data_IF_518099892329
#
_entry.id   IF_518099892329
#
_cell.length_a   1.000
_cell.length_b   1.000
_cell.length_c   1.000
_cell.angle_alpha   90.00
_cell.angle_beta   90.00
_cell.angle_gamma   90.00
#
_symmetry.space_group_name_H-M   'P 1'
#
loop_
_entity.id
_entity.type
_entity.pdbx_description
1 polymer ?
#
# COMPACT_ATOMS: atom_id res chain seq x y z
N UNK A 1 -54.19 -11.99 -6.51
CA UNK A 1 -53.66 -10.65 -6.07
C UNK A 1 -52.51 -11.46 -5.35
N UNK A 2 -50.95 -11.42 -5.64
CA UNK A 2 -50.13 -12.02 -5.04
C UNK A 2 -48.70 -10.45 -3.92
N UNK A 3 -49.22 -10.25 -3.30
CA UNK A 3 -48.28 -9.29 -2.53
C UNK A 3 -46.75 -9.39 -2.66
N UNK A 4 -45.91 -8.51 -3.27
CA UNK A 4 -44.21 -8.70 -3.43
C UNK A 4 -44.26 -8.52 -2.06
N UNK A 5 -43.17 -9.23 -1.42
CA UNK A 5 -42.90 -9.07 -0.18
C UNK A 5 -41.42 -8.25 -0.66
N UNK A 6 -40.78 -7.35 0.12
CA UNK A 6 -39.31 -6.94 0.06
C UNK A 6 -38.57 -7.53 0.37
N UNK A 7 -37.63 -8.00 -0.35
CA UNK A 7 -36.84 -8.58 0.30
C UNK A 7 -35.38 -7.60 0.59
N UNK A 8 -35.19 -7.44 2.28
CA UNK A 8 -34.44 -6.38 2.65
C UNK A 8 -32.61 -7.25 2.77
N UNK A 9 -31.72 -6.73 1.90
CA UNK A 9 -30.95 -7.09 2.35
C UNK A 9 -30.18 -6.44 3.56
N UNK A 10 -30.24 -7.12 4.40
CA UNK A 10 -29.35 -6.89 5.21
C UNK A 10 -27.48 -6.97 5.00
N UNK A 11 -26.95 -5.76 5.06
CA UNK A 11 -25.78 -5.53 4.62
C UNK A 11 -24.60 -6.13 6.09
N UNK A 12 -24.54 -7.48 6.17
CA UNK A 12 -24.07 -7.79 7.04
C UNK A 12 -22.18 -6.75 7.27
N UNK A 13 -21.92 -6.04 8.56
CA UNK A 13 -20.86 -5.57 8.65
C UNK A 13 -19.98 -6.68 9.02
N UNK A 14 -18.73 -7.30 8.80
CA UNK A 14 -17.47 -7.94 8.74
C UNK A 14 -17.02 -6.58 9.62
N UNK A 15 -16.88 -7.26 10.98
CA UNK A 15 -16.08 -6.41 11.89
C UNK A 15 -14.53 -6.80 11.45
N UNK A 16 -13.44 -6.02 11.27
CA UNK A 16 -12.27 -6.50 11.00
C UNK A 16 -11.51 -7.61 11.93
N UNK A 17 -11.76 -8.52 12.35
CA UNK A 17 -10.71 -9.42 12.99
C UNK A 17 -9.18 -8.75 13.20
N UNK A 18 -9.34 -8.87 14.70
CA UNK A 18 -8.02 -7.93 15.39
C UNK A 18 -6.80 -8.73 15.24
N UNK A 19 -6.64 -9.38 13.71
CA UNK A 19 -5.52 -10.28 13.84
C UNK A 19 -4.91 -9.72 12.53
N UNK A 20 -3.54 -8.66 12.70
CA UNK A 20 -2.96 -8.29 11.69
C UNK A 20 -1.67 -8.88 10.97
N UNK A 21 -1.20 -8.55 10.07
CA UNK A 21 0.11 -8.99 9.52
C UNK A 21 0.97 -7.49 9.28
N UNK A 22 1.94 -7.76 8.19
CA UNK A 22 2.90 -6.04 8.43
C UNK A 22 3.20 -6.02 6.65
N UNK A 23 3.26 -5.08 6.22
CA UNK A 23 3.89 -4.48 5.10
C UNK A 23 4.86 -3.74 5.30
N UNK A 24 6.02 -4.04 4.92
CA UNK A 24 7.23 -3.40 4.76
C UNK A 24 8.15 -3.19 3.80
N UNK A 25 8.86 -2.10 3.33
CA UNK A 25 9.63 -2.04 2.50
C UNK A 25 10.89 -0.65 2.63
N UNK A 26 11.35 -0.53 1.34
CA UNK A 26 12.14 0.87 1.34
C UNK A 26 11.37 2.25 0.98
N UNK A 27 11.84 3.46 1.49
CA UNK A 27 11.36 4.56 0.95
C UNK A 27 11.74 4.98 -0.21
N UNK A 28 11.20 5.66 -1.40
CA UNK A 28 12.31 6.11 -2.53
C UNK A 28 11.64 7.27 -3.38
N UNK A 29 12.29 8.31 -3.64
CA UNK A 29 11.78 9.67 -4.25
C UNK A 29 12.65 9.82 -5.30
N UNK A 30 12.13 10.48 -6.78
CA UNK A 30 12.94 10.82 -7.41
C UNK A 30 13.92 12.06 -7.47
N UNK A 31 13.90 12.77 -6.06
CA UNK A 31 14.96 13.70 -5.90
C UNK A 31 16.03 12.95 -5.09
N UNK A 32 16.99 14.04 -4.54
CA UNK A 32 18.04 13.98 -3.75
C UNK A 32 18.25 13.42 -2.42
N UNK A 33 16.82 13.88 -1.64
CA UNK A 33 16.63 13.37 -0.58
C UNK A 33 15.15 13.02 -0.46
N UNK A 34 14.69 12.20 0.40
CA UNK A 34 13.60 11.64 0.60
C UNK A 34 12.71 12.05 1.82
N UNK A 35 11.45 12.54 1.43
CA UNK A 35 11.09 14.21 2.19
C UNK A 35 10.73 13.43 3.17
N UNK A 36 11.10 14.30 4.88
CA UNK A 36 10.27 14.01 6.09
C UNK A 36 9.09 14.16 6.13
N UNK A 37 8.12 14.60 5.10
CA UNK A 37 6.78 13.92 5.31
C UNK A 37 5.97 13.16 4.75
N UNK A 38 7.05 12.69 4.17
CA UNK A 38 6.46 11.49 3.27
C UNK A 38 5.61 10.31 4.07
N UNK A 39 4.17 9.90 3.43
CA UNK A 39 3.92 8.71 3.63
C UNK A 39 3.51 7.34 3.26
N UNK A 40 3.61 5.91 3.51
CA UNK A 40 2.97 4.80 3.10
C UNK A 40 1.61 4.76 3.40
N UNK A 41 0.61 4.37 2.47
CA UNK A 41 -0.75 3.96 2.77
C UNK A 41 -0.82 2.45 2.12
N UNK A 42 -1.60 1.58 2.49
CA UNK A 42 -1.95 0.33 2.03
C UNK A 42 -3.29 0.64 2.19
N UNK A 43 -3.80 0.56 0.85
CA UNK A 43 -5.43 0.34 0.24
C UNK A 43 -5.97 -0.97 0.09
N UNK A 44 -6.79 -1.03 0.83
CA UNK A 44 -7.70 -2.32 0.92
C UNK A 44 -8.49 -2.68 0.01
N UNK A 45 -8.24 -3.34 -1.21
CA UNK A 45 -8.78 -3.61 -2.38
C UNK A 45 -10.64 -3.66 -2.43
N UNK A 46 -11.15 -4.16 -1.27
CA UNK A 46 -12.30 -4.64 -1.30
C UNK A 46 -13.34 -3.49 -0.35
N UNK A 47 -12.47 -2.68 0.93
CA UNK A 47 -13.36 -2.18 2.04
C UNK A 47 -12.60 -0.76 1.72
N UNK A 48 -11.59 -0.61 0.64
CA UNK A 48 -11.04 0.75 0.19
C UNK A 48 -10.55 1.29 1.60
N UNK A 49 -10.60 0.43 2.64
CA UNK A 49 -9.87 1.42 4.17
C UNK A 49 -8.30 1.43 3.75
N UNK A 50 -7.91 3.05 4.43
CA UNK A 50 -6.33 2.81 3.93
C UNK A 50 -5.89 3.00 5.38
N UNK A 51 -4.79 2.24 5.53
CA UNK A 51 -3.58 2.24 6.58
C UNK A 51 -2.32 2.85 6.52
N UNK A 52 -2.19 3.38 6.94
CA UNK A 52 -0.85 5.00 6.91
C UNK A 52 -0.19 4.86 7.82
N UNK A 53 1.10 5.10 7.94
CA UNK A 53 2.29 5.13 8.03
C UNK A 53 2.92 6.50 7.53
N UNK A 54 3.58 7.55 8.58
CA UNK A 54 4.40 8.42 8.66
C UNK A 54 5.49 8.37 9.08
N UNK A 55 5.83 7.23 9.81
CA UNK A 55 7.07 6.68 10.28
C UNK A 55 8.09 6.26 9.67
N UNK A 56 9.22 7.40 9.26
CA UNK A 56 10.67 6.53 8.89
C UNK A 56 11.48 6.05 9.47
N UNK A 57 12.01 4.36 9.47
CA UNK A 57 12.65 4.23 10.07
C UNK A 57 14.21 4.02 9.19
N UNK A 58 15.07 4.62 10.42
CA UNK A 58 16.64 4.41 9.16
C UNK A 58 17.07 2.91 9.86
N UNK A 59 17.55 2.09 8.33
CA UNK A 59 18.01 1.09 8.36
C UNK A 59 19.42 0.75 7.33
N UNK A 60 20.06 0.28 7.37
CA UNK A 60 21.07 0.04 6.33
C UNK A 60 20.92 -1.34 5.50
N UNK A 61 19.50 -1.99 6.13
CA UNK A 61 18.56 -3.00 4.98
C UNK A 61 17.90 -2.41 3.63
N UNK A 62 17.60 -1.23 3.69
CA UNK A 62 16.66 -0.66 2.59
C UNK A 62 17.42 0.05 2.17
N UNK A 63 16.56 0.03 0.73
CA UNK A 63 17.56 0.06 -0.06
C UNK A 63 18.24 1.84 -0.44
N UNK A 64 17.91 2.53 0.18
CA UNK A 64 17.78 4.21 0.42
C UNK A 64 18.45 4.45 1.85
N UNK A 65 18.64 3.55 2.82
CA UNK A 65 18.57 3.83 4.36
C UNK A 65 17.72 3.77 4.83
N UNK A 66 16.26 4.44 4.28
CA UNK A 66 15.24 4.66 5.16
C UNK A 66 13.86 3.98 4.63
N UNK A 67 13.16 2.94 5.48
CA UNK A 67 12.31 2.54 5.12
C UNK A 67 10.80 2.76 6.18
N UNK A 68 9.97 1.66 6.08
CA UNK A 68 8.39 1.41 6.72
C UNK A 68 7.93 0.73 6.84
N UNK A 69 7.29 0.98 8.03
CA UNK A 69 6.11 -0.49 8.58
C UNK A 69 4.97 -0.24 8.43
N UNK A 70 3.81 -0.99 8.18
CA UNK A 70 1.99 -0.98 8.33
C UNK A 70 1.98 -2.39 9.05
N UNK A 71 1.07 -2.11 9.91
CA UNK A 71 0.25 -2.82 10.49
C UNK A 71 -0.94 -3.59 10.06
N UNK A 72 -1.11 -3.92 9.27
CA UNK A 72 -2.97 -4.14 8.80
C UNK A 72 -3.52 -5.35 8.75
N UNK A 73 -4.98 -5.94 8.65
CA UNK A 73 -5.44 -6.40 8.53
C UNK A 73 -5.32 -7.60 7.28
N UNK A 74 -5.68 -8.98 7.64
CA UNK A 74 -5.03 -10.07 6.52
C UNK A 74 -6.43 -9.51 5.70
N UNK A 75 -5.92 -9.41 4.15
CA UNK A 75 -6.35 -8.96 3.16
C UNK A 75 -5.41 -8.58 2.08
N UNK A 76 -6.21 -7.81 0.89
CA UNK A 76 -5.15 -7.32 -0.43
C UNK A 76 -5.57 -6.22 -0.88
N UNK A 77 -4.15 -5.36 -0.74
CA UNK A 77 -3.69 -4.75 -0.76
C UNK A 77 -3.00 -3.64 -1.87
N UNK A 78 -3.39 -2.37 -2.43
CA UNK A 78 -2.52 -1.12 -3.15
C UNK A 78 -1.84 -0.96 -2.26
N UNK A 79 -0.01 -0.60 -2.15
CA UNK A 79 0.66 0.24 -1.72
C UNK A 79 1.33 1.29 -2.17
N UNK A 80 0.63 2.42 -1.74
CA UNK A 80 1.08 3.81 -2.57
C UNK A 80 2.29 4.32 -1.02
N UNK A 81 3.05 5.62 -1.69
CA UNK A 81 3.18 6.52 -1.27
C UNK A 81 3.20 8.04 -1.20
N UNK A 82 3.14 9.26 -0.74
CA UNK A 82 2.42 10.56 -0.89
C UNK A 82 3.26 11.24 0.01
N UNK A 83 3.26 12.14 -0.26
CA UNK A 83 4.53 13.72 0.21
C UNK A 83 3.68 15.31 -0.40
N UNK A 84 4.00 16.05 0.28
CA UNK A 84 3.58 17.39 -0.02
C UNK A 84 4.44 18.04 -1.49
N UNK A 85 5.46 17.33 -1.14
CA UNK A 85 5.99 17.97 -2.42
C UNK A 85 5.75 17.51 -4.03
N UNK A 86 4.54 16.06 -4.24
CA UNK A 86 4.30 15.86 -5.62
C UNK A 86 2.51 15.86 -4.85
N UNK A 87 2.29 17.14 -4.92
CA UNK A 87 0.83 16.85 -4.30
C UNK A 87 -0.70 16.17 -5.60
N UNK A 88 -1.25 15.38 -5.06
CA UNK A 88 -2.00 14.61 -5.78
C UNK A 88 -1.05 13.38 -6.33
N UNK A 89 -0.44 12.88 -6.13
CA UNK A 89 0.45 11.96 -7.02
C UNK A 89 0.94 10.84 -6.16
N UNK A 90 1.01 9.49 -6.20
CA UNK A 90 0.79 8.26 -5.60
C UNK A 90 2.05 7.33 -6.18
N UNK A 91 3.01 7.46 -5.36
CA UNK A 91 4.07 6.11 -5.95
C UNK A 91 3.16 5.04 -5.40
N UNK A 92 3.21 4.27 -6.63
CA UNK A 92 3.16 2.73 -5.76
C UNK A 92 3.61 1.48 -6.00
N UNK A 93 3.83 0.68 -5.24
CA UNK A 93 4.28 -0.90 -5.56
C UNK A 93 4.10 -1.38 -6.53
N UNK A 94 4.74 -1.30 -7.68
CA UNK A 94 4.00 -1.72 -9.04
C UNK A 94 5.40 -2.71 -9.64
N UNK A 95 4.81 -3.05 -11.26
CA UNK A 95 5.38 -3.90 -11.97
C UNK A 95 6.76 -3.38 -12.18
N UNK A 96 6.20 -2.07 -12.55
CA UNK A 96 7.56 -1.33 -12.71
C UNK A 96 8.85 -1.12 -11.49
N UNK A 97 8.42 -0.98 -10.53
CA UNK A 97 9.15 -1.53 -9.19
C UNK A 97 10.21 -2.56 -9.09
N UNK A 98 9.17 -3.72 -9.80
CA UNK A 98 9.88 -4.91 -9.44
C UNK A 98 10.80 -5.05 -10.84
N UNK A 99 10.79 -3.98 -12.26
CA UNK A 99 11.61 -4.48 -13.22
C UNK A 99 12.71 -3.55 -12.97
N UNK A 100 12.47 -2.74 -11.89
CA UNK A 100 13.97 -2.33 -11.45
C UNK A 100 14.18 -0.84 -12.31
N UNK A 101 12.77 -0.41 -12.07
CA UNK A 101 12.45 0.91 -12.82
C UNK A 101 13.21 1.85 -13.99
N UNK A 102 13.19 0.90 -15.14
CA UNK A 102 13.93 1.01 -16.32
C UNK A 102 12.70 1.39 -17.21
N UNK A 103 12.96 1.99 -18.28
CA UNK A 103 12.27 2.43 -19.27
C UNK A 103 11.97 1.61 -20.21
N UNK A 104 12.49 0.30 -19.86
CA UNK A 104 12.15 -0.64 -20.41
C UNK A 104 11.16 -1.83 -19.55
N UNK A 105 11.11 -1.08 -18.88
CA UNK A 105 9.60 -2.06 -17.95
C UNK A 105 8.45 -1.73 -18.85
N UNK A 106 7.77 -3.01 -19.02
CA UNK A 106 6.65 -2.69 -19.95
C UNK A 106 5.29 -2.15 -19.77
N UNK A 107 5.28 -2.26 -18.06
CA UNK A 107 4.08 -1.82 -17.04
C UNK A 107 4.34 -1.01 -15.68
N UNK A 108 3.26 -0.69 -15.31
CA UNK A 108 3.00 0.62 -14.33
C UNK A 108 2.14 -0.11 -13.54
N UNK A 109 1.68 -1.31 -13.53
CA UNK A 109 0.14 -1.73 -12.67
C UNK A 109 0.42 -1.98 -11.63
N UNK A 110 -0.59 -1.57 -10.37
CA UNK A 110 0.22 -1.65 -9.29
C UNK A 110 0.22 -3.12 -8.81
N UNK A 111 1.12 -3.65 -7.82
CA UNK A 111 1.05 -4.78 -7.74
C UNK A 111 0.08 -5.39 -6.51
N UNK A 112 -0.84 -6.43 -6.28
CA UNK A 112 -1.79 -6.87 -5.40
C UNK A 112 -0.45 -7.51 -4.15
N UNK A 113 -0.35 -6.88 -2.76
CA UNK A 113 -0.12 -7.24 -1.92
C UNK A 113 -0.73 -8.25 -1.03
N UNK A 114 -1.10 -9.11 -0.99
CA UNK A 114 -1.58 -10.48 0.12
C UNK A 114 -0.88 -10.16 1.35
N UNK A 115 -1.74 -9.95 2.44
CA UNK A 115 -0.94 -10.14 3.86
C UNK A 115 -2.42 -10.81 4.54
N UNK A 116 -1.14 -11.85 4.91
CA UNK A 116 -1.47 -13.43 6.14
C UNK A 116 -1.28 -12.52 7.00
N UNK A 117 -2.41 -12.85 8.04
CA UNK A 117 -1.86 -12.62 9.79
C UNK A 117 -1.20 -13.21 10.33
N UNK A 118 -0.51 -12.27 11.05
CA UNK A 118 1.17 -12.86 11.80
C UNK A 118 2.14 -12.91 10.83
N UNK A 119 2.30 -12.39 9.58
CA UNK A 119 2.89 -12.58 8.70
C UNK A 119 3.56 -11.18 8.59
N UNK A 120 5.06 -11.28 7.84
CA UNK A 120 5.50 -9.84 7.32
C UNK A 120 5.52 -9.64 5.98
N UNK A 121 4.73 -9.35 5.01
CA UNK A 121 4.72 -9.00 3.61
C UNK A 121 6.31 -7.81 3.68
N UNK A 122 7.68 -8.35 2.83
CA UNK A 122 8.73 -7.21 3.16
C UNK A 122 8.86 -7.12 1.37
N UNK A 123 9.96 -6.13 0.92
CA UNK A 123 9.97 -5.78 0.05
C UNK A 123 9.08 -5.00 -1.23
N UNK A 124 8.14 -4.44 -0.51
CA UNK A 124 6.87 -3.96 -0.36
C UNK A 124 7.13 -2.52 -0.85
N UNK A 125 7.96 -1.61 -2.14
CA UNK A 125 9.07 -0.61 -2.16
C UNK A 125 7.24 0.19 -3.07
N UNK A 126 7.10 1.45 -2.26
CA UNK A 126 6.44 1.80 -3.40
C UNK A 126 7.18 3.36 -4.05
N UNK A 127 7.54 2.89 -5.40
CA UNK A 127 8.46 4.26 -6.25
C UNK A 127 8.24 4.41 -7.14
N UNK A 128 6.85 3.96 -7.77
CA UNK A 128 6.92 4.57 -8.84
C UNK A 128 5.83 5.75 -9.13
N UNK A 129 6.84 6.58 -8.75
CA UNK A 129 5.98 7.87 -8.84
C UNK A 129 5.28 8.41 -10.21
N UNK A 130 5.14 7.70 -10.72
CA UNK A 130 4.57 7.76 -12.42
C UNK A 130 2.76 8.01 -12.21
N UNK A 131 2.89 7.36 -11.40
CA UNK A 131 1.27 6.69 -11.41
C UNK A 131 0.44 7.43 -10.04
#
# INVERSE_FOLDING_TARGET
MIPAIPLIFAAAAFAASGVTGVIEGALGYPGEEIPGDMKVCAENLVTKQQYCTAAHIENKRYRYGLGYRIEVPEGRYHVFATTASLKGHRAYYSEFVTCGLRVSCPSHAPIVVTVVAGQTVSGVDPHDWYK
#
